data_IF_055872247892
#
_entry.id   IF_055872247892
#
_cell.length_a   1.000
_cell.length_b   1.000
_cell.length_c   1.000
_cell.angle_alpha   90.00
_cell.angle_beta   90.00
_cell.angle_gamma   90.00
#
_symmetry.space_group_name_H-M   'P 1'
#
loop_
_entity.id
_entity.type
_entity.pdbx_description
1 polymer ?
#
# COMPACT_ATOMS: atom_id res chain seq x y z
N UNK A 1 -7.92 -26.79 -51.91
CA UNK A 1 -7.84 -25.15 -51.57
C UNK A 1 -8.79 -25.02 -50.22
N UNK A 2 -6.99 -24.79 -49.21
CA UNK A 2 -6.08 -23.69 -49.04
C UNK A 2 -6.36 -22.71 -48.35
N UNK A 3 -5.82 -22.73 -46.91
CA UNK A 3 -5.77 -21.62 -46.27
C UNK A 3 -5.22 -21.80 -44.94
N UNK A 4 -4.10 -22.78 -44.96
CA UNK A 4 -3.05 -22.16 -43.51
C UNK A 4 -2.64 -21.49 -43.84
N UNK A 5 -2.52 -20.40 -43.70
CA UNK A 5 -1.94 -19.29 -43.32
C UNK A 5 -0.59 -19.49 -42.35
N UNK A 6 0.48 -19.67 -43.16
CA UNK A 6 2.03 -19.91 -42.70
C UNK A 6 2.29 -18.98 -41.34
N UNK A 7 1.64 -19.70 -40.13
CA UNK A 7 2.00 -18.53 -38.78
C UNK A 7 3.62 -18.09 -38.92
N UNK A 8 4.04 -16.76 -39.68
CA UNK A 8 5.35 -16.38 -39.82
C UNK A 8 6.25 -17.11 -38.61
N UNK A 9 7.06 -17.55 -38.92
CA UNK A 9 8.61 -17.93 -38.32
C UNK A 9 8.73 -16.98 -36.82
N UNK A 10 8.53 -15.82 -36.68
CA UNK A 10 8.77 -15.01 -35.50
C UNK A 10 7.28 -15.27 -34.58
N UNK A 11 6.22 -15.52 -34.76
CA UNK A 11 5.06 -16.14 -34.18
C UNK A 11 5.56 -17.04 -33.27
N UNK A 12 6.15 -18.22 -33.96
CA UNK A 12 6.90 -19.14 -33.37
C UNK A 12 7.93 -19.04 -32.84
N UNK A 13 8.73 -18.11 -33.00
CA UNK A 13 10.28 -17.84 -32.02
C UNK A 13 9.10 -17.07 -31.20
N UNK A 14 8.27 -16.16 -30.85
CA UNK A 14 8.06 -15.50 -29.62
C UNK A 14 6.96 -16.81 -28.70
N UNK A 15 5.98 -17.27 -29.54
CA UNK A 15 5.71 -18.68 -28.61
C UNK A 15 6.52 -19.43 -28.02
N UNK A 16 7.83 -19.88 -28.79
CA UNK A 16 8.68 -20.58 -27.78
C UNK A 16 9.49 -19.49 -26.77
N UNK A 17 9.49 -18.46 -27.12
CA UNK A 17 10.20 -17.68 -25.80
C UNK A 17 9.34 -17.20 -24.73
N UNK A 18 7.90 -17.13 -25.15
CA UNK A 18 7.36 -17.26 -23.51
C UNK A 18 6.66 -18.50 -22.80
N UNK A 19 6.82 -19.71 -23.65
CA UNK A 19 6.65 -20.84 -23.35
C UNK A 19 8.19 -20.74 -22.16
N UNK A 20 9.28 -20.64 -22.46
CA UNK A 20 11.07 -20.94 -21.98
C UNK A 20 10.20 -19.93 -21.00
N UNK A 21 9.92 -18.64 -20.85
CA UNK A 21 9.51 -17.64 -19.85
C UNK A 21 8.73 -18.27 -19.21
N UNK A 22 7.53 -19.23 -19.11
CA UNK A 22 6.92 -19.77 -18.49
C UNK A 22 7.26 -20.80 -17.25
N UNK A 23 8.06 -21.90 -18.23
CA UNK A 23 8.98 -22.63 -17.02
C UNK A 23 9.89 -22.01 -16.53
N UNK A 24 10.82 -21.09 -17.05
CA UNK A 24 11.68 -20.55 -15.77
C UNK A 24 10.69 -19.66 -14.57
N UNK A 25 9.39 -19.10 -14.92
CA UNK A 25 8.64 -18.14 -13.85
C UNK A 25 8.07 -19.99 -13.10
N UNK A 26 7.57 -20.52 -13.17
CA UNK A 26 7.41 -21.79 -13.00
C UNK A 26 8.63 -22.55 -12.25
N UNK A 27 9.82 -22.64 -12.38
CA UNK A 27 10.84 -23.07 -11.56
C UNK A 27 11.32 -21.83 -10.50
N UNK A 28 11.05 -20.78 -10.89
CA UNK A 28 11.00 -19.61 -9.90
C UNK A 28 9.79 -20.20 -8.61
N UNK A 29 9.12 -20.45 -8.43
CA UNK A 29 7.79 -20.51 -7.83
C UNK A 29 7.07 -19.66 -7.76
N UNK A 30 7.27 -18.75 -9.40
CA UNK A 30 6.23 -17.48 -9.35
C UNK A 30 4.95 -17.65 -9.92
N UNK A 31 4.30 -17.51 -9.48
CA UNK A 31 2.46 -17.91 -9.44
C UNK A 31 2.23 -16.53 -9.82
N UNK A 32 1.17 -16.58 -10.72
CA UNK A 32 0.88 -15.12 -11.33
C UNK A 32 -0.75 -14.78 -11.20
N UNK A 33 -0.95 -14.08 -10.34
CA UNK A 33 -1.79 -13.50 -9.58
C UNK A 33 -2.48 -12.81 -10.57
N UNK A 34 -3.22 -12.23 -11.00
CA UNK A 34 -3.92 -11.35 -11.78
C UNK A 34 -5.06 -10.81 -10.92
N UNK A 35 -5.16 -9.51 -10.28
CA UNK A 35 -5.82 -8.87 -9.95
C UNK A 35 -6.83 -7.27 -10.97
N UNK A 36 -7.84 -7.87 -10.24
CA UNK A 36 -8.82 -6.62 -10.99
C UNK A 36 -8.79 -5.56 -10.32
N UNK A 37 -8.34 -4.39 -10.66
CA UNK A 37 -8.22 -2.87 -9.85
C UNK A 37 -8.79 -2.23 -10.35
N UNK A 38 -10.22 -1.20 -10.08
CA UNK A 38 -10.49 -0.23 -10.43
C UNK A 38 -9.88 0.83 -11.40
N UNK A 39 -9.87 1.55 -11.97
CA UNK A 39 -9.04 2.62 -12.85
C UNK A 39 -8.44 4.20 -12.23
N UNK A 40 -9.14 4.09 -11.06
CA UNK A 40 -8.69 4.99 -10.29
C UNK A 40 -7.56 4.74 -9.47
N UNK A 41 -7.16 3.70 -9.46
CA UNK A 41 -5.79 3.47 -8.41
C UNK A 41 -4.94 3.31 -8.83
N UNK A 42 -4.80 3.35 -10.87
CA UNK A 42 -3.60 3.26 -10.88
C UNK A 42 -2.45 4.77 -11.03
N UNK A 43 -3.40 5.93 -10.97
CA UNK A 43 -2.66 7.03 -11.47
C UNK A 43 -1.79 6.95 -9.57
N UNK A 44 -2.56 7.00 -8.51
CA UNK A 44 -2.18 7.19 -7.10
C UNK A 44 -1.08 6.18 -6.64
N UNK A 45 -1.76 4.58 -6.89
CA UNK A 45 -0.19 3.74 -7.24
C UNK A 45 0.81 4.63 -7.64
N UNK A 46 0.73 5.01 -9.17
CA UNK A 46 2.30 5.66 -9.69
C UNK A 46 2.97 6.54 -9.01
N UNK A 47 2.07 7.32 -8.19
CA UNK A 47 2.63 8.32 -7.44
C UNK A 47 3.48 7.57 -6.14
N UNK A 48 2.79 7.01 -5.42
CA UNK A 48 3.52 5.98 -4.24
C UNK A 48 4.38 5.45 -4.92
N UNK A 49 4.82 4.92 -5.91
CA UNK A 49 5.78 4.43 -6.68
C UNK A 49 6.62 4.97 -6.72
N UNK A 50 6.84 6.46 -7.38
CA UNK A 50 7.80 7.38 -7.46
C UNK A 50 8.36 7.89 -6.40
N UNK A 51 7.63 7.73 -5.56
CA UNK A 51 7.87 8.78 -3.72
C UNK A 51 9.02 7.45 -3.30
N UNK A 52 8.58 6.59 -3.55
CA UNK A 52 9.24 5.62 -2.55
C UNK A 52 10.39 4.95 -4.10
N UNK A 53 10.67 5.34 -5.23
CA UNK A 53 11.57 4.93 -5.85
C UNK A 53 11.48 3.24 -6.15
N UNK A 54 10.12 2.79 -6.44
CA UNK A 54 9.67 1.53 -7.13
C UNK A 54 9.59 1.99 -8.23
N UNK A 55 10.26 1.35 -9.00
CA UNK A 55 10.04 1.05 -10.42
C UNK A 55 9.34 -0.16 -11.57
N UNK A 56 9.38 -1.13 -10.25
CA UNK A 56 8.73 -2.27 -10.98
C UNK A 56 7.28 -2.65 -10.15
N UNK A 57 5.86 -2.85 -10.83
CA UNK A 57 4.63 -2.58 -10.31
C UNK A 57 5.06 -4.18 -9.37
N UNK A 58 5.24 -5.19 -9.99
CA UNK A 58 5.55 -6.39 -9.25
C UNK A 58 5.89 -6.33 -7.63
N UNK A 59 7.17 -5.39 -7.64
CA UNK A 59 8.18 -4.68 -6.49
C UNK A 59 6.71 -4.43 -5.49
N UNK A 60 6.15 -3.78 -5.74
CA UNK A 60 5.29 -2.79 -4.79
C UNK A 60 4.32 -3.73 -3.85
N UNK A 61 2.88 -4.44 -4.87
CA UNK A 61 2.38 -5.51 -4.61
C UNK A 61 3.54 -6.49 -3.76
N UNK A 62 4.29 -7.05 -4.34
CA UNK A 62 4.98 -8.18 -3.58
C UNK A 62 5.64 -7.77 -2.31
N UNK A 63 6.03 -6.27 -1.99
CA UNK A 63 6.63 -5.59 -0.59
C UNK A 63 5.30 -5.46 0.39
N UNK A 64 3.81 -4.94 -0.64
CA UNK A 64 2.66 -4.60 0.16
C UNK A 64 1.99 -6.37 1.19
N UNK A 65 2.43 -7.18 0.20
CA UNK A 65 1.74 -8.53 0.72
C UNK A 65 3.13 -9.59 1.74
N UNK A 66 4.04 -9.53 1.42
CA UNK A 66 5.20 -9.39 2.86
C UNK A 66 4.89 -8.34 3.79
N UNK A 67 4.21 -7.45 3.48
CA UNK A 67 4.24 -6.29 4.96
C UNK A 67 2.92 -6.93 5.74
N UNK A 68 1.82 -7.19 5.01
CA UNK A 68 0.52 -7.75 5.22
C UNK A 68 1.03 -9.71 6.17
N UNK A 69 1.43 -10.12 5.55
CA UNK A 69 1.80 -11.19 6.44
C UNK A 69 3.19 -11.81 7.52
N UNK A 70 3.89 -10.80 7.54
CA UNK A 70 4.71 -10.16 8.77
C UNK A 70 4.31 -9.41 9.97
N UNK A 71 3.17 -8.62 9.69
CA UNK A 71 2.33 -7.92 10.92
C UNK A 71 1.38 -8.71 11.71
N UNK A 72 1.16 -8.13 12.95
CA UNK A 72 0.43 -8.70 13.65
C UNK A 72 -0.53 -8.95 13.73
N UNK A 73 -1.75 -9.48 14.21
CA UNK A 73 -3.06 -9.65 13.82
C UNK A 73 -3.49 -8.36 13.90
N UNK A 74 -3.37 -7.78 14.87
CA UNK A 74 -4.18 -5.96 15.23
C UNK A 74 -3.46 -5.43 13.58
N UNK A 75 -2.17 -5.39 13.49
CA UNK A 75 -1.75 -4.38 12.42
C UNK A 75 -2.22 -4.83 11.22
N UNK A 76 -2.80 -5.98 10.85
CA UNK A 76 -3.20 -7.05 10.10
C UNK A 76 -4.87 -6.53 9.45
N UNK A 77 -5.55 -6.22 10.59
CA UNK A 77 -6.87 -5.98 10.45
C UNK A 77 -6.79 -4.40 10.57
N UNK A 78 -5.72 -3.79 10.75
CA UNK A 78 -5.47 -2.15 10.69
C UNK A 78 -5.09 -2.09 8.86
N UNK A 79 -4.45 -2.54 8.58
CA UNK A 79 -3.93 -2.54 7.30
C UNK A 79 -5.22 -3.24 6.19
N UNK A 80 -5.67 -4.01 6.51
CA UNK A 80 -7.06 -4.51 5.74
C UNK A 80 -8.05 -3.35 5.95
N UNK A 81 -8.45 -2.55 6.74
CA UNK A 81 -9.65 -1.85 7.23
C UNK A 81 -9.42 -0.76 6.21
N UNK A 82 -9.64 -0.39 5.20
CA UNK A 82 -10.13 0.78 4.24
C UNK A 82 -10.01 1.81 5.09
N UNK A 83 -8.77 2.91 4.41
CA UNK A 83 -8.89 3.85 5.53
C UNK A 83 -9.58 5.16 5.03
N UNK A 84 -10.77 4.29 4.71
CA UNK A 84 -11.63 5.74 4.50
C UNK A 84 -12.94 6.02 5.94
N UNK A 85 -12.23 5.92 6.79
CA UNK A 85 -12.76 6.45 8.67
C UNK A 85 -11.31 6.70 8.77
N UNK A 86 -11.52 8.45 8.98
CA UNK A 86 -10.68 8.97 9.67
C UNK A 86 -10.40 7.98 11.29
N UNK A 87 -9.06 8.14 11.65
CA UNK A 87 -9.15 7.56 13.30
C UNK A 87 -9.52 8.19 13.96
N UNK A 88 -10.73 8.00 14.88
CA UNK A 88 -11.32 8.69 15.90
C UNK A 88 -10.53 8.47 17.23
N UNK A 89 -9.76 8.97 17.86
CA UNK A 89 -9.40 8.73 19.16
C UNK A 89 -10.64 8.02 19.95
N UNK A 90 -10.62 7.02 20.34
CA UNK A 90 -11.44 6.68 21.64
C UNK A 90 -11.67 7.43 22.77
N UNK A 91 -13.03 7.94 22.96
CA UNK A 91 -13.51 9.13 23.93
C UNK A 91 -12.14 8.60 25.57
N UNK A 92 -11.99 7.37 25.78
CA UNK A 92 -11.48 6.89 26.87
C UNK A 92 -10.06 7.20 26.85
N UNK A 93 -9.35 7.06 25.95
CA UNK A 93 -7.76 7.47 25.41
C UNK A 93 -7.73 9.16 25.65
N UNK A 94 -8.79 9.92 25.37
CA UNK A 94 -8.69 11.44 25.25
C UNK A 94 -8.77 11.91 26.35
N UNK A 95 -9.76 10.91 27.43
CA UNK A 95 -9.79 11.19 29.23
C UNK A 95 -8.71 10.95 29.84
N UNK A 96 -8.36 9.60 29.43
CA UNK A 96 -7.15 9.36 30.22
C UNK A 96 -5.77 10.45 29.37
N UNK A 97 -5.71 10.81 29.14
CA UNK A 97 -5.03 11.70 28.51
C UNK A 97 -5.18 12.86 28.96
N UNK A 98 -5.82 13.68 29.32
CA UNK A 98 -6.30 14.92 29.85
C UNK A 98 -6.00 14.64 31.04
N UNK A 99 -6.79 13.41 31.80
CA UNK A 99 -6.21 13.21 33.32
C UNK A 99 -4.95 13.44 33.90
N UNK A 100 -4.08 12.53 33.04
CA UNK A 100 -2.81 12.90 33.18
C UNK A 100 -2.02 13.54 33.31
N UNK A 101 -1.96 14.78 32.35
CA UNK A 101 -1.83 16.03 31.43
C UNK A 101 -2.17 16.71 32.70
N UNK A 102 -3.38 17.12 33.37
CA UNK A 102 -3.85 17.55 34.68
C UNK A 102 -2.81 17.36 36.09
N UNK A 103 -2.70 15.90 36.10
CA UNK A 103 -2.13 15.34 36.93
C UNK A 103 -0.33 16.05 37.09
N UNK A 104 0.40 15.76 36.00
CA UNK A 104 1.95 16.42 35.25
C UNK A 104 1.83 17.83 35.99
N UNK A 105 0.86 18.68 35.38
CA UNK A 105 1.02 20.22 35.48
C UNK A 105 0.84 20.59 36.91
N UNK A 106 -0.14 19.85 37.69
CA UNK A 106 -0.62 19.99 39.11
C UNK A 106 1.04 19.57 39.86
N UNK A 107 1.64 19.11 39.72
CA UNK A 107 2.96 18.28 40.22
C UNK A 107 4.04 18.99 39.62
N UNK A 108 4.13 19.82 38.49
CA UNK A 108 5.22 20.95 38.39
C UNK A 108 4.26 22.25 37.99
N UNK A 109 4.00 22.80 38.62
CA UNK A 109 3.75 24.31 38.23
C UNK A 109 4.22 24.78 36.86
N UNK A 110 4.91 25.02 36.66
CA UNK A 110 6.61 25.63 35.72
C UNK A 110 5.79 25.43 34.65
N UNK A 111 4.89 24.36 34.17
CA UNK A 111 4.56 23.40 32.83
C UNK A 111 3.63 24.51 32.33
N UNK A 112 3.42 24.69 30.53
CA UNK A 112 2.32 25.22 30.37
C UNK A 112 1.49 24.05 29.32
N UNK A 113 0.08 24.97 28.98
CA UNK A 113 -0.46 24.25 27.85
C UNK A 113 -0.27 24.63 26.84
N UNK A 114 0.98 24.08 25.80
CA UNK A 114 0.76 25.12 24.55
C UNK A 114 -0.52 24.22 23.52
N UNK A 115 -1.31 25.42 23.62
CA UNK A 115 -2.59 25.10 22.74
C UNK A 115 -1.97 24.64 21.54
N UNK A 116 -2.47 23.81 20.67
CA UNK A 116 -1.38 24.16 18.79
C UNK A 116 -2.72 25.06 17.88
N UNK A 117 -1.79 25.89 17.78
CA UNK A 117 -1.82 26.85 16.89
C UNK A 117 -2.86 26.45 15.79
N UNK A 118 -4.42 26.85 16.09
CA UNK A 118 -5.06 26.76 14.84
C UNK A 118 -4.76 27.56 13.43
N UNK A 119 -3.69 27.06 13.01
CA UNK A 119 -3.17 27.51 11.67
C UNK A 119 -4.70 26.98 10.48
N UNK A 120 -5.62 27.26 9.91
CA UNK A 120 -6.12 26.95 9.40
C UNK A 120 -5.18 26.25 7.91
N UNK A 121 -5.39 25.01 7.91
CA UNK A 121 -4.70 23.79 6.52
C UNK A 121 -5.55 24.08 5.81
N UNK A 122 -5.12 25.20 4.71
CA UNK A 122 -5.52 25.24 3.71
C UNK A 122 -5.14 24.38 2.76
N UNK A 123 -5.83 23.84 1.96
CA UNK A 123 -5.81 22.60 1.09
C UNK A 123 -5.06 23.50 -0.45
N UNK A 124 -3.67 23.37 -0.39
CA UNK A 124 -2.58 23.86 -1.72
C UNK A 124 -3.79 23.42 -2.68
N UNK A 125 -4.21 24.42 -3.50
CA UNK A 125 -4.39 24.45 -5.15
C UNK A 125 -3.61 23.70 -5.68
#
# INVERSE_FOLDING_TARGET
>A
MAEEQELTAEAKKQRKKREKAAAKDAALGVEKFTVEVAGVFKPDLKKVMTAHGINHQQDIHQRLIKNLIAADFEMQSWMLRNVTTPYEIPEKVSRAFYEKSMAELAADSGDEIISPRQTPCTPQK
#
